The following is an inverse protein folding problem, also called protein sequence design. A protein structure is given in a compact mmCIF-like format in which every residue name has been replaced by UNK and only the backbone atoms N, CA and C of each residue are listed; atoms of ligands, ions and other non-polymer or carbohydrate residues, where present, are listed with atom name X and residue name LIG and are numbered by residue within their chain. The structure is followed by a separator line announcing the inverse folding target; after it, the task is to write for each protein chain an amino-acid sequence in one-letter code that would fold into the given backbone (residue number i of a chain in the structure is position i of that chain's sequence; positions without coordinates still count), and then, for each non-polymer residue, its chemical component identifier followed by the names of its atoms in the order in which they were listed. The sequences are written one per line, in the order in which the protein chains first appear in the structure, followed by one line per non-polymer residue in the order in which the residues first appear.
data_IF_276064279986
#
_entry.id   IF_276064279986
#
_cell.length_a   1.000
_cell.length_b   1.000
_cell.length_c   1.000
_cell.angle_alpha   90.00
_cell.angle_beta   90.00
_cell.angle_gamma   90.00
#
_symmetry.space_group_name_H-M   'P 1'
#
loop_
_entity.id
_entity.type
_entity.pdbx_description
1 polymer ?
#
# COMPACT_ATOMS: atom_id res chain seq x y z
N UNK A 1 23.75 -1.60 -0.24
CA UNK A 1 22.61 -1.96 -0.59
C UNK A 1 22.28 -1.02 -1.82
N UNK A 2 21.05 -1.74 -2.63
CA UNK A 2 20.71 -0.95 -4.00
C UNK A 2 19.77 0.13 -3.38
N UNK A 3 20.06 1.51 -3.66
CA UNK A 3 19.43 2.15 -2.94
C UNK A 3 18.48 2.33 -4.18
N UNK A 4 18.71 2.35 -5.89
CA UNK A 4 17.76 2.48 -6.38
C UNK A 4 16.86 1.66 -6.57
N UNK A 5 17.21 0.47 -6.35
CA UNK A 5 16.06 -0.63 -6.09
C UNK A 5 14.80 -0.30 -4.43
N UNK A 6 15.90 -0.17 -3.56
CA UNK A 6 14.83 0.40 -2.58
C UNK A 6 13.83 1.62 -2.93
N UNK A 7 14.36 2.54 -3.30
CA UNK A 7 13.72 3.57 -3.96
C UNK A 7 12.03 3.09 -4.54
N UNK A 8 12.49 2.59 -5.91
CA UNK A 8 11.33 2.08 -6.99
C UNK A 8 10.39 0.98 -5.96
N UNK A 9 11.28 0.35 -5.34
CA UNK A 9 10.24 -0.58 -4.54
C UNK A 9 9.52 -0.11 -3.40
N UNK A 10 10.39 1.10 -2.87
CA UNK A 10 9.36 1.66 -1.98
C UNK A 10 8.16 2.38 -2.87
N UNK A 11 8.23 2.99 -3.67
CA UNK A 11 6.78 4.25 -4.62
C UNK A 11 6.30 2.97 -4.86
N UNK A 12 6.58 1.74 -5.58
CA UNK A 12 5.84 0.55 -6.26
C UNK A 12 5.07 0.19 -4.99
N UNK A 13 5.45 -0.59 -4.05
CA UNK A 13 4.95 -1.14 -2.87
C UNK A 13 3.85 -0.44 -1.96
N UNK A 14 4.73 1.25 -1.90
CA UNK A 14 3.32 2.52 -1.69
C UNK A 14 2.18 2.19 -2.56
N UNK A 15 2.38 2.68 -3.71
CA UNK A 15 1.19 2.36 -4.40
C UNK A 15 0.19 1.65 -4.92
N UNK A 16 0.87 0.36 -4.72
CA UNK A 16 0.30 -0.96 -4.43
C UNK A 16 -0.44 -1.14 -3.24
N UNK A 17 0.06 -0.74 -2.03
CA UNK A 17 -0.94 -1.05 -0.97
C UNK A 17 -2.21 0.46 -0.98
N UNK A 18 -1.46 1.50 -1.32
CA UNK A 18 -2.90 2.62 -1.74
C UNK A 18 -4.01 2.19 -2.50
N UNK A 19 -3.21 1.34 -3.69
CA UNK A 19 -4.07 1.19 -4.42
C UNK A 19 -5.48 -0.26 -4.14
N UNK A 20 -4.39 -0.92 -3.15
CA UNK A 20 -5.68 -2.30 -2.71
C UNK A 20 -6.63 -1.96 -1.60
N UNK A 21 -6.08 -0.69 -0.53
CA UNK A 21 -7.32 0.15 0.47
C UNK A 21 -8.35 0.96 -0.07
N UNK A 22 -8.01 1.50 -1.95
CA UNK A 22 -8.65 1.92 -3.09
C UNK A 22 -9.87 1.06 -3.37
N UNK A 23 -9.66 -0.10 -3.39
CA UNK A 23 -10.10 -1.42 -3.95
C UNK A 23 -11.14 -1.79 -3.21
N UNK A 24 -10.73 -2.02 -1.92
CA UNK A 24 -11.38 -2.43 -0.81
C UNK A 24 -12.44 -1.48 -0.42
N UNK A 25 -12.06 -0.01 -0.80
CA UNK A 25 -13.63 1.55 -0.67
C UNK A 25 -14.52 1.17 -1.62
N UNK A 26 -13.87 0.88 -2.80
CA UNK A 26 -14.80 0.63 -4.36
C UNK A 26 -15.77 -0.40 -3.83
N UNK A 27 -15.07 -1.96 -3.70
CA UNK A 27 -15.99 -2.95 -3.41
C UNK A 27 -16.77 -2.73 -2.19
N UNK A 28 -16.24 -2.25 -1.05
CA UNK A 28 -17.99 -1.88 -0.49
C UNK A 28 -19.03 -0.97 -0.95
N UNK A 29 -18.55 0.17 -1.75
CA UNK A 29 -19.47 0.83 -1.99
C UNK A 29 -20.31 0.73 -3.47
N UNK A 30 -19.55 -0.22 -4.41
CA UNK A 30 -20.21 -0.84 -5.45
C UNK A 30 -21.00 -1.81 -5.74
N UNK A 31 -20.12 -2.86 -4.77
CA UNK A 31 -20.79 -4.87 -4.66
C UNK A 31 -21.52 -4.19 -3.43
N UNK A 32 -21.49 -3.79 -2.31
CA UNK A 32 -21.80 -4.04 -0.78
C UNK A 32 -23.34 -2.79 -0.80
N UNK A 33 -23.13 -2.16 -1.72
CA UNK A 33 -24.28 -0.65 -1.38
C UNK A 33 -23.76 -0.34 -0.04
N UNK A 34 -22.61 -0.10 0.14
CA UNK A 34 -22.27 0.56 1.65
C UNK A 34 -20.78 1.24 1.66
N UNK A 35 -20.84 2.79 1.73
CA UNK A 35 -19.41 3.13 2.32
C UNK A 35 -19.04 3.02 3.49
N UNK A 36 -17.41 2.96 3.08
CA UNK A 36 -16.99 2.80 4.60
C UNK A 36 -16.45 3.81 5.12
N UNK A 37 -17.05 4.30 6.35
CA UNK A 37 -16.55 5.87 7.04
C UNK A 37 -15.55 5.39 7.73
N UNK A 38 -14.45 5.80 6.81
CA UNK A 38 -12.84 5.58 7.05
C UNK A 38 -12.34 6.74 7.88
N UNK A 39 -13.12 7.71 7.50
CA UNK A 39 -12.97 9.40 8.88
C UNK A 39 -13.49 9.46 10.38
N UNK A 40 -14.60 8.45 10.24
CA UNK A 40 -15.61 8.75 11.82
C UNK A 40 -14.97 6.94 12.17
N UNK A 41 -14.52 6.23 11.89
CA UNK A 41 -13.66 4.83 12.31
C UNK A 41 -12.69 4.81 12.60
N UNK A 42 -11.73 5.23 13.85
CA UNK A 42 -10.16 5.13 13.79
C UNK A 42 -9.65 3.92 13.44
N UNK A 43 -9.76 2.99 13.37
CA UNK A 43 -9.62 1.40 13.13
C UNK A 43 -9.20 1.32 11.94
N UNK A 44 -10.32 2.04 11.03
CA UNK A 44 -10.30 2.35 9.44
C UNK A 44 -9.54 3.32 9.02
N UNK A 45 -9.66 4.09 9.73
CA UNK A 45 -8.19 5.17 8.94
C UNK A 45 -7.37 4.71 9.26
N UNK A 46 -6.80 4.05 10.79
CA UNK A 46 -5.42 3.60 10.77
C UNK A 46 -5.38 2.43 9.81
N UNK A 47 -6.05 1.67 9.33
CA UNK A 47 -5.82 0.59 8.55
C UNK A 47 -5.48 0.82 6.95
N UNK A 48 -6.21 2.13 6.50
CA UNK A 48 -5.85 2.76 5.39
C UNK A 48 -4.30 3.73 5.18
N UNK A 49 -4.07 3.89 6.35
CA UNK A 49 -2.62 4.19 6.03
C UNK A 49 -1.54 3.07 6.65
N UNK A 50 -1.79 2.44 7.27
CA UNK A 50 -0.41 1.11 7.83
C UNK A 50 -0.16 0.65 6.60
N UNK A 51 -1.31 0.35 5.55
CA UNK A 51 -1.46 -0.72 4.76
C UNK A 51 -0.57 -0.23 3.80
N UNK A 52 -0.54 0.77 2.89
CA UNK A 52 0.16 1.70 2.08
C UNK A 52 1.76 1.55 2.96
N UNK A 53 1.51 1.78 3.92
CA UNK A 53 3.16 2.48 4.56
C UNK A 53 3.84 0.92 4.79
N UNK A 54 2.95 0.19 5.31
CA UNK A 54 3.81 -1.10 5.50
C UNK A 54 3.66 -1.90 4.02
N UNK A 55 3.18 -1.35 2.85
CA UNK A 55 3.26 -2.14 1.69
C UNK A 55 4.86 -1.68 0.85
N UNK A 56 4.47 -0.49 0.95
CA UNK A 56 6.06 0.90 0.60
C UNK A 56 7.27 0.24 1.24
N UNK A 57 7.18 -0.13 2.71
CA UNK A 57 8.42 -0.70 3.55
C UNK A 57 9.08 -2.22 3.29
N UNK A 58 7.79 -3.12 2.86
CA UNK A 58 8.15 -4.35 1.84
C UNK A 58 8.91 -3.95 0.57
N UNK A 59 8.08 -3.02 0.06
CA UNK A 59 8.61 -3.03 -1.58
C UNK A 59 10.09 -2.53 -1.29
N UNK A 60 10.62 -1.47 -0.44
CA UNK A 60 11.71 -1.62 -0.24
C UNK A 60 12.95 -2.07 -0.02
N UNK A 61 12.57 -2.90 0.84
CA UNK A 61 12.98 -4.34 1.65
C UNK A 61 13.29 -5.26 0.71
N UNK A 62 12.08 -5.54 -0.24
CA UNK A 62 12.59 -6.13 -1.51
C UNK A 62 13.93 -5.88 -2.83
N UNK A 63 12.98 -4.36 -3.01
CA UNK A 63 13.98 -3.64 -3.88
C UNK A 63 15.03 -3.69 -3.40
N UNK A 64 15.78 -3.47 -2.18
CA UNK A 64 16.96 -3.70 -1.49
C UNK A 64 17.74 -4.97 -2.00
N UNK A 65 17.07 -5.55 -2.09
CA UNK A 65 18.18 -7.14 -2.05
C UNK A 65 18.03 -7.55 -4.04
N UNK A 66 17.22 -6.83 -4.99
CA UNK A 66 17.31 -7.24 -6.24
C UNK A 66 18.66 -6.62 -6.61
N UNK A 67 19.72 -6.96 -6.73
CA UNK A 67 20.72 -6.53 -7.89
C UNK A 67 20.24 -6.42 -9.51
N UNK A 68 20.50 -5.26 -9.80
CA UNK A 68 20.11 -5.26 -10.92
C UNK A 68 21.64 -5.91 -11.59
N UNK A 69 20.79 -6.89 -12.32
CA UNK A 69 21.80 -7.34 -13.55
C UNK A 69 23.02 -7.52 -13.32
N UNK A 70 23.80 -8.47 -13.15
CA UNK A 70 25.23 -8.50 -13.09
C UNK A 70 25.65 -8.60 -11.56
#
# INVERSE_FOLDING_TARGET
MNHTGAMIGFVVGGAAGFLLTETVGAFFTFVLDRALDVDGTPVLLAAFILVPVLSALVGAAAGSRFRAGR
#
